data_IF_349418301207
#
_entry.id   IF_349418301207
#
_cell.length_a   1.000
_cell.length_b   1.000
_cell.length_c   1.000
_cell.angle_alpha   90.00
_cell.angle_beta   90.00
_cell.angle_gamma   90.00
#
_symmetry.space_group_name_H-M   'P 1'
#
loop_
_entity.id
_entity.type
_entity.pdbx_description
1 polymer ?
#
# COMPACT_ATOMS: atom_id res chain seq x y z
N UNK A 1 1.75 -11.70 -0.73
CA UNK A 1 1.36 -11.38 -0.09
C UNK A 1 1.12 -9.59 -0.90
N UNK A 2 0.08 -9.04 -1.39
CA UNK A 2 0.00 -8.24 -2.31
C UNK A 2 -0.28 -6.62 -1.59
N UNK A 3 0.97 -6.01 -1.49
CA UNK A 3 0.75 -4.93 -0.56
C UNK A 3 0.14 -3.55 -0.97
N UNK A 4 -0.36 -3.25 -2.64
CA UNK A 4 -1.85 -2.53 -2.49
C UNK A 4 -3.13 -2.68 -1.45
N UNK A 5 -3.30 -4.52 -1.55
CA UNK A 5 -4.32 -5.10 -0.76
C UNK A 5 -4.24 -4.58 0.47
N UNK A 6 -3.10 -4.64 1.13
CA UNK A 6 -2.61 -4.79 2.22
C UNK A 6 -2.71 -3.28 2.78
N UNK A 7 -2.47 -2.41 2.24
CA UNK A 7 -2.07 -0.91 2.41
C UNK A 7 -3.53 -0.33 1.87
N UNK A 8 -4.26 -1.14 0.97
CA UNK A 8 -5.78 -0.75 1.29
C UNK A 8 -6.78 -1.09 2.31
N UNK A 9 -6.10 -2.31 3.03
CA UNK A 9 -6.84 -2.40 4.75
C UNK A 9 -6.59 -1.45 5.67
N UNK A 10 -5.32 -0.98 5.72
CA UNK A 10 -4.91 -0.12 6.57
C UNK A 10 -5.49 1.14 6.54
N UNK A 11 -5.75 1.73 5.43
CA UNK A 11 -6.23 2.81 4.98
C UNK A 11 -7.97 2.61 5.43
N UNK A 12 -8.57 1.94 4.76
CA UNK A 12 -9.46 1.14 5.41
C UNK A 12 -10.05 1.04 6.72
N UNK A 13 -8.84 0.33 7.98
CA UNK A 13 -8.64 0.85 9.33
C UNK A 13 -8.90 1.91 9.64
N UNK A 14 -8.09 3.45 9.16
CA UNK A 14 -7.60 4.31 9.49
C UNK A 14 -8.97 5.11 9.39
N UNK A 15 -9.88 5.13 8.20
CA UNK A 15 -11.13 5.58 8.06
C UNK A 15 -12.36 5.27 8.67
N UNK A 16 -12.36 4.25 9.34
CA UNK A 16 -13.33 3.11 9.69
C UNK A 16 -14.33 2.67 8.62
N UNK A 17 -13.78 2.84 7.57
CA UNK A 17 -14.63 2.06 6.55
C UNK A 17 -14.40 0.49 6.23
N UNK A 18 -15.58 -0.34 5.47
CA UNK A 18 -15.62 -1.60 4.80
C UNK A 18 -14.46 -1.41 4.05
N UNK A 19 -13.50 -2.66 4.18
CA UNK A 19 -12.81 -2.44 2.68
C UNK A 19 -13.14 -2.70 1.57
N UNK A 20 -12.62 -2.23 0.23
CA UNK A 20 -12.72 -2.19 -0.92
C UNK A 20 -11.07 -2.54 -1.78
N UNK A 21 -11.52 -2.97 -2.50
CA UNK A 21 -10.16 -2.38 -3.50
C UNK A 21 -9.99 -1.36 -4.33
N UNK A 22 -10.70 -0.34 -4.44
CA UNK A 22 -10.94 0.77 -4.90
C UNK A 22 -10.85 1.77 -3.69
N UNK A 23 -10.05 1.39 -2.44
CA UNK A 23 -10.07 2.30 -1.76
C UNK A 23 -8.17 3.05 -1.85
N UNK A 24 -7.54 2.20 -2.51
CA UNK A 24 -6.80 2.28 -2.59
C UNK A 24 -6.14 2.77 -4.08
N UNK A 25 -6.33 3.88 -4.84
CA UNK A 25 -6.13 3.86 -6.37
C UNK A 25 -4.79 3.92 -6.66
N UNK A 26 -3.83 3.24 -7.26
CA UNK A 26 -2.28 3.49 -7.77
C UNK A 26 -2.33 3.21 -9.38
N UNK A 27 -1.25 3.68 -9.76
CA UNK A 27 -1.10 3.39 -11.25
C UNK A 27 0.41 3.10 -11.54
N UNK A 28 0.53 2.18 -12.22
CA UNK A 28 1.84 1.97 -12.13
C UNK A 28 2.86 2.26 -13.09
N UNK A 29 3.93 3.02 -12.66
CA UNK A 29 4.64 3.83 -13.45
C UNK A 29 5.92 3.01 -13.81
N UNK A 30 5.93 1.96 -13.43
CA UNK A 30 7.26 1.20 -13.46
C UNK A 30 6.72 -0.12 -13.98
N UNK A 31 6.79 -1.20 -14.94
CA UNK A 31 7.86 -0.78 -16.13
C UNK A 31 7.00 0.12 -17.02
N UNK A 32 7.76 1.08 -17.95
CA UNK A 32 7.59 2.13 -18.42
C UNK A 32 7.22 1.67 -20.21
N UNK A 33 7.09 0.76 -20.44
CA UNK A 33 6.98 -0.33 -21.98
C UNK A 33 5.32 -0.05 -21.85
N UNK A 34 4.88 -0.98 -23.20
CA UNK A 34 3.64 -0.90 -22.88
C UNK A 34 3.05 -2.25 -22.07
N UNK A 35 1.94 -2.41 -21.61
CA UNK A 35 1.62 -3.52 -21.12
C UNK A 35 1.27 -4.30 -21.97
N UNK A 36 1.55 -5.70 -21.90
CA UNK A 36 1.60 -7.04 -22.81
C UNK A 36 0.58 -7.24 -23.00
N UNK A 37 -0.76 -7.59 -24.14
CA UNK A 37 -1.82 -7.92 -24.36
C UNK A 37 -1.88 -9.56 -24.08
N UNK A 38 -3.13 -10.18 -24.18
CA UNK A 38 -3.15 -11.89 -23.89
C UNK A 38 -2.50 -12.34 -25.21
N UNK A 39 -2.70 -12.19 -26.22
CA UNK A 39 -1.61 -12.48 -27.50
C UNK A 39 -0.29 -12.22 -27.83
N UNK A 40 0.21 -11.14 -27.01
CA UNK A 40 2.02 -11.24 -26.60
C UNK A 40 2.55 -12.17 -26.28
N UNK A 41 3.74 -12.65 -26.99
CA UNK A 41 4.38 -13.68 -26.59
C UNK A 41 4.86 -13.90 -24.85
N UNK A 42 4.75 -14.56 -24.17
CA UNK A 42 5.41 -14.64 -22.64
C UNK A 42 7.28 -14.74 -23.04
N UNK A 43 7.80 -13.74 -22.48
CA UNK A 43 9.01 -13.51 -22.14
C UNK A 43 9.64 -13.64 -20.95
N UNK A 44 10.81 -14.54 -20.66
CA UNK A 44 10.48 -14.58 -19.35
C UNK A 44 11.69 -13.45 -19.02
N UNK A 45 12.21 -12.44 -19.15
CA UNK A 45 12.79 -11.36 -19.25
C UNK A 45 12.04 -10.65 -19.14
N UNK A 46 10.17 -10.25 -19.32
CA UNK A 46 9.52 -9.20 -19.24
C UNK A 46 9.54 -8.80 -18.17
N UNK A 47 9.54 -7.71 -17.77
CA UNK A 47 9.75 -7.11 -16.73
C UNK A 47 8.25 -6.74 -15.76
N UNK A 48 7.31 -6.91 -17.15
CA UNK A 48 5.86 -7.22 -16.43
C UNK A 48 5.09 -8.34 -16.15
N UNK A 49 6.24 -10.01 -16.09
CA UNK A 49 6.16 -10.93 -15.75
C UNK A 49 7.17 -10.72 -14.05
N UNK A 50 8.27 -10.85 -14.29
CA UNK A 50 9.24 -10.82 -13.19
C UNK A 50 9.54 -9.44 -12.36
N UNK A 51 9.34 -8.22 -12.57
CA UNK A 51 9.20 -7.11 -11.67
C UNK A 51 10.41 -6.82 -11.76
N UNK A 52 11.07 -5.59 -11.40
CA UNK A 52 10.33 -4.94 -10.16
C UNK A 52 9.01 -4.45 -11.07
N UNK A 53 7.47 -4.47 -10.16
CA UNK A 53 7.11 -3.01 -10.43
C UNK A 53 6.84 -1.83 -9.15
N UNK A 54 6.64 -0.51 -9.99
CA UNK A 54 6.97 0.74 -9.08
C UNK A 54 5.19 1.30 -9.35
N UNK A 55 4.42 1.22 -8.39
CA UNK A 55 2.86 2.03 -8.31
C UNK A 55 3.31 3.32 -7.61
N UNK A 56 2.96 4.37 -7.81
CA UNK A 56 2.66 5.77 -7.75
C UNK A 56 0.91 5.48 -6.62
N UNK A 57 0.73 5.78 -5.25
CA UNK A 57 0.11 5.58 -4.83
C UNK A 57 -1.16 7.12 -5.01
N UNK A 58 -2.38 7.21 -5.18
CA UNK A 58 -3.35 8.32 -4.98
C UNK A 58 -2.85 9.28 -3.65
N UNK A 59 -2.78 10.40 -4.07
CA UNK A 59 -2.65 11.33 -3.11
C UNK A 59 -3.25 11.39 -1.88
N UNK A 60 -4.34 10.76 -1.74
CA UNK A 60 -5.41 10.59 -0.82
C UNK A 60 -4.96 9.28 0.24
N UNK A 61 -4.01 8.36 -0.10
CA UNK A 61 -3.43 7.47 0.50
C UNK A 61 -2.21 8.30 1.63
N UNK A 62 -1.82 9.13 0.85
CA UNK A 62 -0.42 9.88 1.78
C UNK A 62 -1.37 10.63 2.60
N UNK A 63 -2.23 11.47 2.45
CA UNK A 63 -3.38 12.29 2.87
C UNK A 63 -3.91 11.50 4.37
N UNK A 64 -4.35 10.49 4.16
CA UNK A 64 -5.03 9.74 4.97
C UNK A 64 -3.90 9.13 5.88
N UNK A 65 -2.95 8.77 5.61
CA UNK A 65 -1.44 8.19 6.27
C UNK A 65 -1.17 9.45 7.16
N UNK A 66 -1.17 10.87 7.33
CA UNK A 66 -0.43 11.68 7.11
C UNK A 66 -1.61 12.42 8.50
N UNK A 67 -2.81 12.57 8.24
CA UNK A 67 -3.60 12.87 9.42
C UNK A 67 -3.95 11.93 10.41
N UNK A 68 -3.59 10.51 10.72
CA UNK A 68 -3.26 9.48 11.79
C UNK A 68 -2.59 10.53 13.11
N UNK A 69 -3.18 10.50 14.21
CA UNK A 69 -2.86 10.74 15.37
C UNK A 69 -2.08 9.72 15.87
N UNK A 70 -0.56 9.45 16.92
CA UNK A 70 -0.16 8.63 17.25
C UNK A 70 -0.78 7.94 18.39
N UNK A 71 -1.78 8.60 18.68
CA UNK A 71 -2.50 7.98 19.95
C UNK A 71 -3.53 7.12 18.90
N UNK A 72 -4.33 7.23 18.23
CA UNK A 72 -4.88 6.47 17.58
C UNK A 72 -4.02 4.95 16.92
N UNK A 73 -3.06 5.14 16.69
CA UNK A 73 -2.05 3.87 16.12
C UNK A 73 -2.37 2.48 16.69
N UNK A 74 -2.48 2.35 18.19
CA UNK A 74 -2.99 1.51 18.72
C UNK A 74 -3.75 0.56 17.97
N UNK A 75 -5.46 1.54 18.13
CA UNK A 75 -6.64 0.96 17.91
C UNK A 75 -6.92 0.86 16.39
N UNK A 76 -5.79 1.26 15.89
CA UNK A 76 -5.77 0.93 13.94
C UNK A 76 -5.53 0.11 13.85
N UNK A 77 -4.21 -0.40 14.40
CA UNK A 77 -3.88 -1.90 14.27
C UNK A 77 -4.09 -2.82 14.71
N UNK A 78 -4.80 -2.86 16.12
CA UNK A 78 -6.31 -3.95 16.27
C UNK A 78 -6.90 -4.32 15.53
N UNK A 79 -7.28 -3.29 14.59
CA UNK A 79 -7.97 -3.50 13.26
C UNK A 79 -7.75 -3.99 12.29
N UNK A 80 -6.61 -3.57 11.85
CA UNK A 80 -5.72 -4.11 10.57
C UNK A 80 -5.61 -5.47 10.62
N UNK A 81 -4.49 -6.01 11.79
CA UNK A 81 -4.58 -7.16 11.42
C UNK A 81 -5.39 -8.38 11.73
N UNK A 82 -7.00 -7.54 11.70
CA UNK A 82 -7.83 -8.58 11.54
C UNK A 82 -8.26 -8.91 10.10
N UNK A 83 -8.06 -8.52 9.32
CA UNK A 83 -7.59 -8.46 7.72
C UNK A 83 -7.07 -10.18 7.27
N UNK A 84 -7.74 -10.55 6.44
CA UNK A 84 -7.94 -12.07 6.16
C UNK A 84 -5.81 -12.38 5.63
N UNK A 85 -5.31 -11.14 4.54
CA UNK A 85 -4.03 -10.82 4.47
C UNK A 85 -2.99 -10.98 5.27
N UNK A 86 -3.47 -10.95 6.74
CA UNK A 86 -2.51 -10.67 7.59
C UNK A 86 -3.10 -11.82 9.06
N UNK A 87 -3.60 -12.77 8.32
CA UNK A 87 -4.12 -13.67 9.36
C UNK A 87 -2.66 -14.36 9.71
N UNK A 88 -2.37 -14.32 10.86
CA UNK A 88 -1.17 -14.84 11.95
C UNK A 88 -0.98 -13.52 12.54
N UNK A 89 -0.68 -12.64 11.80
CA UNK A 89 0.01 -11.42 12.56
C UNK A 89 -0.33 -10.95 13.55
N UNK A 90 0.15 -10.66 14.96
CA UNK A 90 -0.09 -9.65 16.22
C UNK A 90 0.02 -8.27 15.83
N UNK A 91 -0.80 -7.77 16.75
CA UNK A 91 -1.07 -6.02 16.75
C UNK A 91 0.51 -5.55 17.28
N UNK A 92 1.15 -6.72 18.08
CA UNK A 92 2.18 -5.89 18.52
C UNK A 92 3.52 -5.98 17.48
N UNK A 93 3.64 -6.85 16.89
CA UNK A 93 4.48 -7.16 15.55
C UNK A 93 4.17 -6.24 14.52
N UNK A 94 3.08 -5.65 14.34
CA UNK A 94 2.38 -5.31 12.81
C UNK A 94 2.51 -3.60 13.33
N UNK A 95 2.57 -3.08 14.67
CA UNK A 95 2.46 -2.02 15.48
C UNK A 95 3.62 -0.83 14.74
N UNK A 96 5.24 -1.50 14.99
CA UNK A 96 6.15 -0.54 14.36
C UNK A 96 6.18 -0.25 12.97
N UNK A 97 5.44 -1.00 11.84
CA UNK A 97 5.53 -0.90 10.72
C UNK A 97 4.23 0.06 10.26
N UNK A 98 3.10 -0.09 10.97
CA UNK A 98 2.15 1.04 11.25
C UNK A 98 2.70 2.44 10.99
N UNK A 99 3.33 2.57 12.15
CA UNK A 99 3.95 3.96 12.66
C UNK A 99 5.15 4.59 11.29
N UNK A 100 5.39 3.27 10.70
CA UNK A 100 6.75 3.62 9.85
C UNK A 100 6.06 4.00 8.46
N UNK A 101 5.05 3.78 7.94
CA UNK A 101 4.26 4.14 7.34
C UNK A 101 3.34 5.47 7.40
N UNK A 102 2.83 5.29 8.54
CA UNK A 102 2.13 6.47 9.12
C UNK A 102 3.26 7.95 8.76
N UNK A 103 4.36 7.82 9.99
CA UNK A 103 5.82 8.62 9.41
C UNK A 103 5.95 8.73 8.27
N UNK A 104 5.81 7.93 7.42
CA UNK A 104 6.28 8.45 6.13
C UNK A 104 5.58 9.07 4.97
N UNK A 105 3.73 8.82 5.51
CA UNK A 105 3.06 9.89 4.87
C UNK A 105 2.96 10.88 5.77
N UNK A 106 2.81 11.65 6.46
CA UNK A 106 3.35 13.06 7.63
C UNK A 106 4.84 13.67 6.76
N UNK A 107 5.96 12.23 6.17
CA UNK A 107 7.36 13.64 5.79
C UNK A 107 6.65 13.78 4.28
N UNK A 108 5.98 12.98 3.38
CA UNK A 108 5.48 13.62 1.94
C UNK A 108 4.54 14.44 1.63
N UNK A 109 3.88 14.05 2.70
CA UNK A 109 2.71 15.32 2.89
C UNK A 109 3.45 16.84 3.23
N UNK A 110 4.23 16.74 4.05
CA UNK A 110 5.04 17.71 4.72
C UNK A 110 5.62 18.41 3.81
N UNK A 111 6.31 17.84 2.81
CA UNK A 111 7.94 17.82 1.35
C UNK A 111 6.65 18.41 0.00
N UNK A 112 5.20 18.01 0.39
CA UNK A 112 4.95 17.86 -1.11
C UNK A 112 4.74 17.15 -2.10
N UNK A 113 5.44 15.57 -1.67
CA UNK A 113 5.96 14.74 -2.56
C UNK A 113 4.75 13.62 -1.77
N UNK A 114 4.95 13.05 -3.47
CA UNK A 114 4.48 11.75 -3.82
C UNK A 114 4.61 10.19 -3.35
N UNK A 115 3.64 9.28 -2.83
CA UNK A 115 4.21 7.68 -2.25
C UNK A 115 4.21 6.69 -3.33
N UNK A 116 4.67 6.24 -3.15
CA UNK A 116 5.07 4.57 -4.04
C UNK A 116 5.22 3.90 -3.44
N UNK A 117 4.56 2.78 -4.20
CA UNK A 117 4.74 1.36 -4.02
C UNK A 117 5.81 0.09 -4.56
N UNK A 118 6.75 -0.25 -3.91
CA UNK A 118 8.21 -0.91 -4.90
C UNK A 118 7.53 -2.55 -4.22
N UNK A 119 7.77 -3.12 -5.58
CA UNK A 119 7.38 -4.87 -5.41
C UNK A 119 8.37 -5.64 -6.21
N UNK A 120 8.95 -6.57 -5.99
CA UNK A 120 10.09 -7.40 -6.29
C UNK A 120 9.68 -8.89 -5.99
N UNK A 121 9.42 -10.01 -7.12
CA UNK A 121 9.49 -11.40 -6.55
C UNK A 121 10.76 -11.71 -6.02
#
# INVERSE_FOLDING_TARGET
MDPAVVLAMLTAAIRQVQWRVDLVEETTVWPTSAVPGPDDPEDADNPWVTGPWVSELNPLVRDTLAAVRDSEVPAIVSRWVQAEELHGAHAGDMQPVAEEIIRLGRRAREAGEQLYCWVCL
#
